data_IF_941816366722
#
_entry.id   IF_941816366722
#
_cell.length_a   1.000
_cell.length_b   1.000
_cell.length_c   1.000
_cell.angle_alpha   90.00
_cell.angle_beta   90.00
_cell.angle_gamma   90.00
#
_symmetry.space_group_name_H-M   'P 1'
#
loop_
_entity.id
_entity.type
_entity.pdbx_description
1 polymer ?
#
# COMPACT_ATOMS: atom_id res chain seq x y z
N UNK A 1 -13.81 -2.92 -11.60
CA UNK A 1 -13.57 -3.64 -10.67
C UNK A 1 -13.51 -3.72 -9.44
N UNK A 2 -14.30 -4.04 -8.36
CA UNK A 2 -14.39 -3.73 -6.97
C UNK A 2 -13.70 -4.98 -6.12
N UNK A 3 -13.03 -5.57 -5.73
CA UNK A 3 -12.47 -6.88 -4.76
C UNK A 3 -12.04 -6.61 -3.50
N UNK A 4 -13.59 -7.56 -2.68
CA UNK A 4 -12.99 -7.12 -1.05
C UNK A 4 -11.83 -8.12 -0.82
N UNK A 5 -11.22 -7.55 0.25
CA UNK A 5 -9.70 -7.97 0.26
C UNK A 5 -10.31 -9.53 1.83
N UNK A 6 -9.23 -11.03 1.05
CA UNK A 6 -9.42 -11.48 2.16
C UNK A 6 -8.16 -11.15 3.98
N UNK A 7 -9.00 -10.48 4.48
CA UNK A 7 -7.72 -9.93 5.33
C UNK A 7 -7.46 -10.61 6.62
N UNK A 8 -5.84 -11.20 6.50
CA UNK A 8 -5.36 -11.70 7.95
C UNK A 8 -5.97 -11.06 8.99
N UNK A 9 -6.49 -9.78 9.18
CA UNK A 9 -6.73 -9.54 10.82
C UNK A 9 -7.73 -9.90 11.12
N UNK A 10 -8.05 -10.38 12.19
CA UNK A 10 -9.35 -10.87 12.76
C UNK A 10 -9.83 -9.84 13.51
N UNK A 11 -9.76 -8.34 14.15
CA UNK A 11 -10.14 -7.74 13.97
C UNK A 11 -10.62 -6.59 13.14
N UNK A 12 -10.51 -6.78 11.91
CA UNK A 12 -11.13 -6.19 10.37
C UNK A 12 -11.53 -7.14 9.69
N UNK A 13 -11.96 -8.18 10.40
CA UNK A 13 -13.03 -9.45 9.47
C UNK A 13 -14.19 -8.27 8.99
N UNK A 14 -14.66 -7.71 9.84
CA UNK A 14 -16.29 -7.58 9.34
C UNK A 14 -16.45 -6.08 8.69
N UNK A 15 -14.95 -5.54 8.71
CA UNK A 15 -14.82 -4.01 8.25
C UNK A 15 -15.70 -3.53 7.25
N UNK A 16 -14.99 -4.25 6.07
CA UNK A 16 -15.49 -4.76 4.16
C UNK A 16 -16.80 -4.58 4.37
N UNK A 17 -17.96 -5.53 5.21
CA UNK A 17 -18.99 -6.00 5.46
C UNK A 17 -20.05 -4.71 5.74
N UNK A 18 -19.28 -4.23 6.27
CA UNK A 18 -20.64 -3.19 7.39
C UNK A 18 -20.10 -1.75 7.18
N UNK A 19 -18.81 -1.11 7.22
CA UNK A 19 -18.76 0.21 7.44
C UNK A 19 -18.41 0.92 5.60
N UNK A 20 -18.49 -0.57 4.25
CA UNK A 20 -18.30 0.29 2.90
C UNK A 20 -19.00 -0.45 2.57
N UNK A 21 -20.10 -1.09 2.50
CA UNK A 21 -21.16 -2.13 1.87
C UNK A 21 -22.28 -1.15 1.02
N UNK A 22 -22.29 -0.24 1.48
CA UNK A 22 -23.17 1.03 0.91
C UNK A 22 -22.26 1.67 -0.35
N UNK A 23 -21.03 2.08 -0.13
CA UNK A 23 -20.27 2.61 -1.11
C UNK A 23 -20.01 1.42 -2.31
N UNK A 24 -19.91 0.25 -2.05
CA UNK A 24 -19.20 -0.62 -2.73
C UNK A 24 -21.05 -1.30 -3.34
N UNK A 25 -22.01 -1.41 -2.75
CA UNK A 25 -23.72 -1.14 -3.53
C UNK A 25 -23.41 0.12 -4.35
N UNK A 26 -23.50 1.35 -3.94
CA UNK A 26 -23.29 2.23 -5.18
C UNK A 26 -22.52 1.98 -6.35
N UNK A 27 -21.23 1.95 -6.12
CA UNK A 27 -20.67 1.23 -7.30
C UNK A 27 -20.73 0.42 -8.41
N UNK A 28 -21.84 -0.71 -7.77
CA UNK A 28 -21.80 -2.11 -8.44
C UNK A 28 -22.87 -1.32 -9.01
N UNK A 29 -23.92 -0.73 -8.51
CA UNK A 29 -24.96 0.02 -9.56
C UNK A 29 -24.93 1.08 -10.54
N UNK A 30 -23.69 1.64 -10.39
CA UNK A 30 -23.01 2.35 -11.48
C UNK A 30 -22.21 1.61 -12.20
N UNK A 31 -21.99 0.27 -12.30
CA UNK A 31 -21.81 -0.93 -13.34
C UNK A 31 -20.30 -1.20 -12.86
N UNK A 32 -20.18 -1.61 -11.71
CA UNK A 32 -18.55 -1.97 -11.49
C UNK A 32 -19.16 -3.50 -10.96
N UNK A 33 -18.04 -4.26 -11.64
CA UNK A 33 -17.65 -5.11 -10.86
C UNK A 33 -17.48 -5.76 -9.75
N UNK A 34 -18.23 -6.67 -8.75
CA UNK A 34 -18.12 -6.42 -7.46
C UNK A 34 -17.48 -7.68 -7.38
N UNK A 35 -16.44 -8.16 -6.69
CA UNK A 35 -15.61 -9.47 -6.00
C UNK A 35 -15.66 -9.72 -4.87
N UNK A 36 -15.85 -11.34 -4.20
CA UNK A 36 -15.27 -11.43 -3.00
C UNK A 36 -14.22 -12.20 -2.99
N UNK A 37 -13.03 -12.09 -2.56
CA UNK A 37 -11.96 -12.91 -2.40
C UNK A 37 -12.66 -14.42 -1.39
N UNK A 38 -12.11 -15.61 -1.32
CA UNK A 38 -12.31 -16.45 -0.59
C UNK A 38 -12.03 -15.91 1.08
N UNK A 39 -12.30 -16.33 1.76
CA UNK A 39 -12.62 -15.84 3.35
C UNK A 39 -11.48 -16.61 4.11
N UNK A 40 -10.41 -15.98 4.64
CA UNK A 40 -9.94 -17.25 5.67
C UNK A 40 -10.57 -17.23 6.83
N UNK A 41 -10.56 -18.11 7.14
CA UNK A 41 -10.92 -19.14 8.72
C UNK A 41 -10.14 -18.23 9.78
N UNK A 42 -8.95 -18.34 9.81
CA UNK A 42 -7.98 -17.17 10.61
C UNK A 42 -7.76 -18.04 11.68
N UNK A 43 -7.58 -19.62 11.35
CA UNK A 43 -6.77 -20.07 12.60
C UNK A 43 -5.60 -19.98 13.43
N UNK A 44 -5.42 -20.01 14.21
CA UNK A 44 -4.20 -19.57 15.01
C UNK A 44 -3.00 -20.32 14.36
N UNK A 45 -2.71 -21.33 13.44
CA UNK A 45 -1.94 -22.35 12.52
C UNK A 45 -1.36 -21.33 11.75
N UNK A 46 -2.10 -20.36 11.14
CA UNK A 46 -1.58 -19.28 10.07
C UNK A 46 -1.00 -18.45 10.30
N UNK A 47 -0.45 -18.53 11.57
CA UNK A 47 0.62 -17.46 12.26
C UNK A 47 1.77 -18.05 12.63
N UNK A 48 3.25 -17.83 12.03
CA UNK A 48 4.07 -18.14 13.11
C UNK A 48 4.94 -16.80 13.96
N UNK A 49 5.67 -16.80 14.57
CA UNK A 49 6.56 -15.94 15.50
C UNK A 49 7.96 -15.87 15.80
N UNK A 50 8.23 -17.26 14.63
CA UNK A 50 9.73 -17.77 14.98
C UNK A 50 10.10 -16.38 13.91
N UNK A 51 11.51 -15.86 14.15
CA UNK A 51 11.90 -15.13 12.97
C UNK A 51 11.54 -13.66 13.17
N UNK A 52 10.76 -12.95 13.92
CA UNK A 52 9.58 -11.75 13.35
C UNK A 52 10.63 -10.98 12.54
N UNK A 53 11.62 -10.58 13.41
CA UNK A 53 12.87 -9.78 12.71
C UNK A 53 13.16 -9.84 11.03
N UNK A 54 13.19 -11.12 10.93
CA UNK A 54 13.67 -11.39 9.45
C UNK A 54 12.41 -12.25 8.71
N UNK A 55 10.94 -12.26 8.88
CA UNK A 55 10.03 -13.30 8.22
C UNK A 55 8.52 -12.63 8.53
N UNK A 56 8.19 -12.96 8.04
CA UNK A 56 6.57 -12.39 7.08
C UNK A 56 5.99 -13.79 8.60
N UNK A 57 5.13 -13.06 9.52
CA UNK A 57 4.07 -13.89 10.50
C UNK A 57 3.30 -14.88 10.09
N UNK A 58 2.90 -14.20 8.93
CA UNK A 58 1.72 -14.94 8.10
C UNK A 58 2.12 -16.12 7.43
N UNK A 59 1.53 -16.98 7.58
CA UNK A 59 1.94 -18.33 6.62
C UNK A 59 0.80 -18.63 5.32
N UNK A 60 1.15 -19.53 4.69
CA UNK A 60 0.79 -19.70 3.03
C UNK A 60 -0.43 -20.62 3.46
N UNK A 61 -1.74 -20.67 4.61
CA UNK A 61 -2.50 -21.67 4.70
C UNK A 61 -3.89 -21.45 4.25
N UNK A 62 -3.77 -20.18 4.28
CA UNK A 62 -5.30 -20.19 3.34
C UNK A 62 -4.80 -18.56 1.96
N UNK A 63 -5.71 -18.02 1.56
CA UNK A 63 -5.47 -17.00 0.79
C UNK A 63 -5.68 -15.64 1.37
N UNK A 64 -4.31 -14.90 1.64
CA UNK A 64 -5.08 -13.33 2.74
C UNK A 64 -3.84 -12.94 1.69
N UNK A 65 -4.67 -11.21 2.13
CA UNK A 65 -4.04 -10.10 1.28
C UNK A 65 -5.05 -9.14 1.71
N UNK A 66 -4.21 -7.80 2.07
CA UNK A 66 -5.01 -6.34 2.41
C UNK A 66 -4.81 -5.94 1.17
N UNK A 67 -5.44 -4.74 0.76
CA UNK A 67 -5.41 -4.03 -0.38
C UNK A 67 -4.22 -2.97 -0.32
N UNK A 68 -4.14 -2.51 0.39
CA UNK A 68 -2.14 -2.12 0.12
C UNK A 68 -1.19 -2.71 0.15
N UNK A 69 -1.26 -3.74 0.31
CA UNK A 69 -0.05 -4.97 -0.72
C UNK A 69 -0.19 -5.13 -2.16
N UNK A 70 -0.52 -3.87 -2.46
CA UNK A 70 -0.56 -4.03 -3.99
C UNK A 70 -0.56 -2.60 -3.99
N UNK A 71 0.77 -2.14 -5.05
CA UNK A 71 0.83 -1.03 -5.82
C UNK A 71 0.39 -1.12 -7.65
N UNK A 72 -0.50 -0.20 -7.72
CA UNK A 72 -0.90 -0.47 -8.98
C UNK A 72 0.08 0.91 -9.94
N UNK A 73 0.47 0.12 -11.26
CA UNK A 73 1.03 0.51 -12.06
C UNK A 73 0.61 0.62 -13.64
N UNK A 74 -0.56 1.34 -13.62
CA UNK A 74 -1.14 0.86 -15.02
C UNK A 74 -1.67 -0.34 -15.08
N UNK A 75 -0.99 -1.18 -16.29
CA UNK A 75 -1.35 -2.66 -16.03
C UNK A 75 -0.63 -3.70 -15.15
N UNK A 76 0.48 -3.04 -14.58
CA UNK A 76 1.22 -3.77 -13.93
C UNK A 76 0.72 -3.55 -12.66
N UNK A 77 0.54 -4.67 -11.32
CA UNK A 77 0.82 -4.48 -10.04
C UNK A 77 1.74 -5.59 -9.27
N UNK A 78 2.34 -4.38 -8.47
CA UNK A 78 3.14 -4.98 -7.71
C UNK A 78 2.52 -5.55 -6.47
N UNK A 79 3.17 -6.88 -5.73
CA UNK A 79 2.25 -7.55 -4.56
C UNK A 79 3.36 -7.56 -3.76
N UNK A 80 3.49 -6.71 -2.45
CA UNK A 80 4.20 -7.24 -1.06
C UNK A 80 3.65 -8.79 -0.65
N UNK A 81 4.47 -9.26 -0.32
CA UNK A 81 4.74 -10.46 0.77
C UNK A 81 4.97 -10.14 1.95
N UNK A 82 3.92 -9.95 2.88
CA UNK A 82 4.63 -9.48 4.33
C UNK A 82 3.47 -10.05 5.07
N UNK A 83 2.85 -9.64 6.76
CA UNK A 83 2.58 -10.16 7.42
C UNK A 83 0.48 -9.41 7.39
N UNK A 84 0.79 -9.17 6.22
CA UNK A 84 -0.80 -8.73 5.52
C UNK A 84 -1.19 -8.71 4.05
N UNK A 85 -0.14 -10.15 3.55
CA UNK A 85 -0.64 -10.66 2.59
C UNK A 85 0.78 -12.13 2.50
N UNK A 86 0.08 -12.69 1.84
CA UNK A 86 1.07 -14.54 1.31
C UNK A 86 0.86 -14.20 0.16
N UNK A 87 1.96 -15.18 -0.42
CA UNK A 87 1.96 -16.15 -1.49
C UNK A 87 0.95 -16.67 -1.89
N UNK A 88 0.02 -17.15 -1.36
CA UNK A 88 -1.15 -17.87 -1.82
C UNK A 88 -2.32 -16.67 -2.42
N UNK A 89 -2.28 -15.56 -1.79
CA UNK A 89 -3.11 -14.30 -1.86
C UNK A 89 -2.35 -14.10 -3.61
N UNK A 90 -1.06 -13.52 -3.62
CA UNK A 90 -0.56 -13.36 -4.79
C UNK A 90 -0.71 -13.82 -5.89
N UNK A 91 -1.01 -15.27 -5.67
CA UNK A 91 -1.54 -17.06 -6.64
C UNK A 91 -2.98 -16.56 -7.06
N UNK A 92 -3.73 -16.07 -5.85
CA UNK A 92 -4.95 -16.05 -6.44
C UNK A 92 -5.16 -15.07 -7.17
N UNK A 93 -4.87 -13.78 -6.89
CA UNK A 93 -5.40 -12.47 -7.70
C UNK A 93 -4.31 -12.63 -8.64
N UNK A 94 -3.04 -13.25 -8.70
CA UNK A 94 -2.26 -13.58 -10.31
C UNK A 94 -3.88 -14.20 -11.28
N UNK A 95 -4.04 -15.38 -10.96
CA UNK A 95 -4.83 -16.42 -12.07
C UNK A 95 -6.24 -15.40 -12.36
N UNK A 96 -6.82 -14.68 -11.20
CA UNK A 96 -7.88 -13.34 -11.31
C UNK A 96 -7.86 -12.43 -12.51
N UNK A 97 -6.61 -12.52 -12.38
CA UNK A 97 -6.02 -10.80 -13.30
C UNK A 97 -5.62 -10.91 -14.53
N UNK A 98 -4.73 -11.82 -14.90
CA UNK A 98 -3.81 -11.96 -15.70
C UNK A 98 -4.66 -12.18 -17.10
N UNK A 99 -5.71 -13.31 -16.99
CA UNK A 99 -6.87 -13.17 -18.16
C UNK A 99 -7.62 -11.66 -18.46
N UNK A 100 -7.54 -10.89 -17.25
CA UNK A 100 -8.13 -9.58 -18.10
C UNK A 100 -6.64 -8.27 -18.32
N UNK A 101 -6.07 -9.24 -18.54
CA UNK A 101 -4.61 -7.84 -19.15
C UNK A 101 -4.21 -7.31 -18.26
N UNK A 102 -3.54 -7.53 -16.79
CA UNK A 102 -3.14 -7.40 -15.89
C UNK A 102 -1.65 -7.80 -15.80
N UNK A 103 -0.21 -7.45 -15.28
CA UNK A 103 0.58 -8.19 -14.97
C UNK A 103 1.02 -7.93 -13.59
N UNK A 104 1.34 -9.71 -12.77
CA UNK A 104 1.55 -8.98 -11.43
C UNK A 104 3.16 -10.08 -11.29
N UNK A 105 3.72 -8.57 -10.52
CA UNK A 105 5.04 -8.81 -9.88
C UNK A 105 4.67 -9.23 -8.69
N UNK A 106 5.72 -9.95 -8.15
CA UNK A 106 6.02 -9.58 -6.01
C UNK A 106 6.96 -9.38 -5.55
N UNK A 107 7.33 -8.93 -4.51
CA UNK A 107 8.32 -8.66 -3.73
C UNK A 107 7.86 -9.17 -2.21
N UNK A 108 9.19 -9.28 -1.42
CA UNK A 108 9.92 -9.37 0.10
C UNK A 108 10.84 -8.22 0.10
N UNK A 109 10.40 -7.27 0.44
CA UNK A 109 10.97 -5.94 0.67
C UNK A 109 11.34 -5.92 2.43
N UNK A 110 10.42 -6.30 3.20
CA UNK A 110 10.29 -6.42 4.75
C UNK A 110 9.20 -7.41 4.67
N UNK A 111 9.37 -7.90 5.98
CA UNK A 111 8.29 -8.34 6.99
C UNK A 111 6.91 -7.62 6.93
N UNK A 112 7.11 -6.44 7.48
CA UNK A 112 5.77 -5.54 8.03
C UNK A 112 4.48 -5.51 6.91
N UNK A 113 3.81 -5.18 7.44
CA UNK A 113 2.45 -4.80 6.72
C UNK A 113 2.62 -4.04 4.76
N UNK A 114 2.31 -3.20 4.94
CA UNK A 114 1.56 -2.41 3.50
C UNK A 114 2.96 -1.54 2.66
N UNK A 115 2.66 -0.92 1.30
CA UNK A 115 3.41 -0.81 0.65
C UNK A 115 3.27 0.89 0.55
N UNK A 116 2.23 1.30 0.98
CA UNK A 116 2.01 2.82 0.90
C UNK A 116 2.70 3.63 1.25
N UNK A 117 3.83 3.97 2.06
CA UNK A 117 5.15 4.05 2.49
C UNK A 117 5.95 3.82 2.03
N UNK A 118 6.52 2.74 1.75
CA UNK A 118 7.49 2.34 1.06
C UNK A 118 8.23 2.59 -0.92
N UNK A 119 6.92 2.03 -1.41
CA UNK A 119 6.93 2.72 -3.12
C UNK A 119 6.03 3.36 -3.34
N UNK A 120 5.92 4.70 -3.96
CA UNK A 120 4.85 5.51 -4.34
C UNK A 120 4.98 6.15 -5.57
N UNK A 121 4.63 5.30 -6.78
CA UNK A 121 4.64 5.96 -8.00
C UNK A 121 4.01 6.79 -7.43
N UNK A 122 4.36 8.49 -8.50
CA UNK A 122 4.03 9.80 -8.53
C UNK A 122 3.36 9.59 -9.70
N UNK A 123 4.27 9.53 -10.70
CA UNK A 123 3.65 9.53 -12.50
C UNK A 123 4.10 8.71 -12.91
N UNK A 124 3.91 8.44 -14.36
CA UNK A 124 4.74 7.34 -15.41
C UNK A 124 6.48 7.83 -15.75
N UNK A 125 7.23 6.60 -15.10
CA UNK A 125 8.43 7.20 -15.17
C UNK A 125 9.19 7.85 -14.01
N UNK A 126 8.59 7.76 -12.71
CA UNK A 126 8.55 8.39 -11.89
C UNK A 126 8.41 7.98 -10.44
N UNK A 127 9.34 7.30 -9.48
CA UNK A 127 8.58 6.61 -8.03
C UNK A 127 9.24 7.60 -6.52
N UNK A 128 8.63 7.71 -5.89
CA UNK A 128 9.20 7.88 -4.16
C UNK A 128 9.52 6.54 -3.85
N UNK A 129 10.64 6.15 -3.66
CA UNK A 129 11.01 4.95 -2.64
C UNK A 129 11.62 5.50 -1.43
N UNK A 130 11.11 4.62 -0.26
CA UNK A 130 11.74 4.60 0.99
C UNK A 130 13.06 4.02 1.19
N UNK A 131 14.28 4.75 1.31
CA UNK A 131 15.62 4.57 1.12
C UNK A 131 16.16 3.85 2.41
N UNK A 132 15.27 3.28 3.48
CA UNK A 132 15.66 2.56 4.40
C UNK A 132 15.14 1.41 4.22
N UNK A 133 14.46 1.04 3.04
CA UNK A 133 13.71 0.02 3.09
C UNK A 133 14.12 -0.76 1.98
N UNK A 134 14.06 -0.18 0.72
CA UNK A 134 14.55 -0.41 -1.09
C UNK A 134 15.66 0.56 -1.41
N UNK A 135 16.65 -0.29 -1.86
CA UNK A 135 18.14 0.23 -2.30
C UNK A 135 18.27 -0.32 -4.10
N UNK A 136 19.22 0.09 -4.71
CA UNK A 136 19.24 -0.21 -6.02
C UNK A 136 19.19 -1.46 -5.87
N UNK A 137 19.97 -2.22 -5.03
CA UNK A 137 20.30 -4.06 -5.04
C UNK A 137 19.07 -5.05 -5.16
N UNK A 138 17.80 -4.13 -4.56
CA UNK A 138 16.48 -5.20 -4.08
C UNK A 138 14.95 -4.43 -4.99
N UNK A 139 15.71 -3.10 -5.20
CA UNK A 139 14.33 -2.54 -6.14
C UNK A 139 13.87 -3.52 -7.19
N UNK A 140 12.22 -3.23 -6.91
CA UNK A 140 11.89 -4.31 -7.94
C UNK A 140 11.90 -3.39 -9.94
N UNK A 141 11.89 -4.74 -10.73
CA UNK A 141 12.97 -4.76 -11.32
C UNK A 141 11.86 -3.99 -12.82
N UNK A 142 10.42 -4.22 -12.43
CA UNK A 142 9.31 -3.16 -13.54
C UNK A 142 9.59 -1.52 -12.76
N UNK A 143 10.42 -1.18 -12.32
CA UNK A 143 11.07 0.21 -11.74
C UNK A 143 12.03 0.60 -12.41
N UNK A 144 13.24 -0.55 -13.25
CA UNK A 144 14.72 -0.37 -13.65
C UNK A 144 14.97 0.84 -14.41
N UNK A 145 14.08 1.20 -15.14
CA UNK A 145 13.83 2.39 -16.11
C UNK A 145 13.29 3.65 -15.49
N UNK A 146 12.45 3.73 -14.22
CA UNK A 146 12.32 4.72 -13.52
C UNK A 146 12.89 5.57 -13.13
N UNK A 147 12.80 7.26 -12.99
CA UNK A 147 13.25 7.32 -12.24
C UNK A 147 12.96 7.88 -10.47
N UNK A 148 13.85 7.68 -9.69
CA UNK A 148 13.96 7.10 -8.67
C UNK A 148 13.95 8.60 -7.41
N UNK A 149 13.38 8.58 -6.65
CA UNK A 149 13.72 9.58 -5.50
C UNK A 149 13.64 8.85 -4.34
N UNK A 150 14.89 8.42 -3.88
CA UNK A 150 15.29 8.16 -2.54
C UNK A 150 15.40 8.85 -1.13
N UNK A 151 14.19 8.52 -0.51
CA UNK A 151 13.97 9.65 0.64
C UNK A 151 13.66 8.54 1.97
N UNK A 152 14.08 9.25 2.76
CA UNK A 152 13.63 8.28 4.24
C UNK A 152 13.28 9.33 5.09
N UNK A 153 13.67 10.50 5.18
CA UNK A 153 13.82 11.81 6.10
C UNK A 153 12.47 12.42 6.29
N UNK A 154 11.81 11.15 6.80
CA UNK A 154 10.43 11.56 7.58
C UNK A 154 10.25 12.61 8.51
N UNK A 155 9.47 13.42 8.69
CA UNK A 155 8.80 13.91 9.95
C UNK A 155 8.59 13.27 11.02
N UNK A 156 9.00 12.40 12.06
CA UNK A 156 8.25 11.63 12.89
C UNK A 156 7.24 12.39 13.56
N UNK A 157 5.84 12.51 13.74
CA UNK A 157 4.85 13.09 14.35
C UNK A 157 5.18 11.60 16.19
N UNK A 158 5.78 12.04 16.91
CA UNK A 158 5.82 11.41 18.00
C UNK A 158 4.83 11.55 18.71
N UNK A 159 4.35 10.27 19.45
CA UNK A 159 3.46 10.14 20.10
C UNK A 159 4.20 10.15 21.11
N UNK A 160 4.03 10.78 21.88
CA UNK A 160 4.98 10.74 23.99
C UNK A 160 5.11 9.39 24.34
N UNK A 161 4.24 8.34 23.84
CA UNK A 161 4.07 7.18 24.33
C UNK A 161 5.28 6.26 23.92
N UNK A 162 5.61 6.63 22.92
CA UNK A 162 7.02 6.14 22.13
C UNK A 162 8.65 6.21 22.85
N UNK A 163 8.14 7.23 23.67
CA UNK A 163 9.47 7.79 24.52
C UNK A 163 8.96 7.12 25.93
N UNK A 164 8.09 6.70 25.74
CA UNK A 164 7.12 5.89 27.27
C UNK A 164 7.71 4.33 27.36
N UNK A 165 8.34 4.13 26.23
CA UNK A 165 8.51 2.47 25.85
C UNK A 165 7.13 1.80 24.90
N UNK A 166 6.86 2.53 24.67
CA UNK A 166 5.12 2.01 23.95
C UNK A 166 5.92 1.59 22.45
N UNK A 167 5.39 0.56 22.40
CA UNK A 167 4.87 0.66 20.58
C UNK A 167 4.99 1.53 19.52
N UNK A 168 5.43 2.39 18.46
CA UNK A 168 4.93 3.61 17.74
C UNK A 168 3.82 2.95 17.35
N UNK A 169 2.19 3.49 17.47
CA UNK A 169 0.96 3.29 16.67
C UNK A 169 1.45 3.27 15.28
N UNK A 170 2.14 3.79 14.25
CA UNK A 170 2.73 3.62 13.38
C UNK A 170 4.16 3.84 13.12
N UNK A 171 4.02 3.36 11.47
CA UNK A 171 5.80 3.71 10.79
C UNK A 171 6.22 4.87 10.99
N UNK A 172 7.61 4.88 11.08
CA UNK A 172 8.28 6.26 11.36
C UNK A 172 8.49 6.92 9.70
N UNK A 173 7.95 6.29 8.59
CA UNK A 173 7.67 6.13 7.42
C UNK A 173 6.39 7.02 7.27
N UNK A 174 5.73 6.48 7.95
CA UNK A 174 4.08 7.14 7.56
C UNK A 174 3.96 8.24 6.67
N UNK A 175 5.08 9.41 7.00
CA UNK A 175 5.16 10.83 6.14
C UNK A 175 5.29 10.50 4.44
N UNK A 176 5.31 9.43 4.04
CA UNK A 176 5.29 8.81 2.58
C UNK A 176 3.86 8.66 2.45
N UNK A 177 3.40 8.43 3.05
CA UNK A 177 1.80 7.77 2.93
C UNK A 177 1.43 9.37 2.25
N UNK A 178 1.77 9.39 0.86
CA UNK A 178 0.61 11.00 0.60
C UNK A 178 -0.22 10.01 -0.87
N UNK A 179 -1.22 11.14 -1.63
CA UNK A 179 -1.30 10.96 -2.27
C UNK A 179 -1.82 11.13 -3.74
N UNK A 180 -1.16 10.21 -4.61
CA UNK A 180 -0.95 11.01 -6.09
C UNK A 180 -2.47 11.52 -6.81
N UNK A 181 -2.81 12.85 -6.84
CA UNK A 181 -4.16 13.29 -7.40
C UNK A 181 -3.54 12.58 -8.96
N UNK A 182 -3.05 13.10 -9.49
CA UNK A 182 -2.53 13.49 -11.01
C UNK A 182 -1.09 13.69 -10.95
N UNK A 183 -0.40 13.95 -12.54
CA UNK A 183 0.97 13.65 -13.02
C UNK A 183 2.11 14.75 -11.93
N UNK A 184 1.59 15.45 -11.41
CA UNK A 184 2.37 16.99 -10.72
C UNK A 184 1.99 17.01 -9.67
N UNK A 185 0.72 16.45 -8.85
CA UNK A 185 0.86 17.11 -7.70
C UNK A 185 0.07 15.84 -6.68
N UNK A 186 0.36 15.81 -5.55
CA UNK A 186 0.33 14.98 -4.20
C UNK A 186 -0.13 16.00 -3.23
N UNK A 187 -1.10 15.17 -2.31
CA UNK A 187 -1.33 15.22 -1.30
C UNK A 187 -0.86 14.82 0.24
N UNK A 188 -0.21 15.05 0.62
CA UNK A 188 0.46 15.08 2.01
C UNK A 188 0.28 15.93 2.82
N UNK A 189 0.96 14.76 4.60
CA UNK A 189 0.62 15.76 5.58
C UNK A 189 1.60 17.11 5.61
N UNK A 190 0.77 18.16 6.31
CA UNK A 190 1.56 19.20 6.56
C UNK A 190 2.57 19.34 7.30
N UNK A 191 3.01 18.42 8.01
CA UNK A 191 4.45 18.81 8.66
C UNK A 191 5.24 17.92 7.93
N UNK A 192 5.17 17.11 6.99
CA UNK A 192 6.57 16.82 6.00
C UNK A 192 7.01 17.57 5.05
N UNK A 193 7.83 18.77 5.81
CA UNK A 193 8.19 19.57 5.27
C UNK A 193 9.31 19.37 4.27
N UNK A 194 10.62 18.13 5.26
CA UNK A 194 11.38 17.72 4.02
C UNK A 194 10.82 16.83 3.24
N UNK A 195 10.12 16.26 2.45
CA UNK A 195 9.15 15.60 1.59
C UNK A 195 9.14 16.57 0.54
N UNK A 196 8.35 17.44 1.45
CA UNK A 196 7.95 18.63 -0.29
C UNK A 196 9.06 19.18 -0.32
N UNK A 197 9.90 19.50 0.26
CA UNK A 197 11.16 20.21 -0.67
C UNK A 197 12.13 19.09 -1.25
N UNK A 198 11.61 18.18 -1.17
CA UNK A 198 12.64 17.23 -2.22
C UNK A 198 11.58 17.04 -3.28
N UNK A 199 10.23 17.21 -3.29
CA UNK A 199 9.52 16.51 -4.20
C UNK A 199 9.22 17.75 -5.32
N UNK A 200 9.73 19.09 -4.71
CA UNK A 200 9.48 20.47 -5.44
C UNK A 200 10.43 20.07 -6.96
N UNK A 201 11.98 19.62 -6.08
CA UNK A 201 13.12 19.64 -7.11
C UNK A 201 12.54 18.80 -8.58
N UNK A 202 11.86 17.89 -7.95
CA UNK A 202 10.65 17.28 -9.32
C UNK A 202 9.66 17.85 -10.41
N UNK A 203 9.55 18.87 -9.50
CA UNK A 203 8.41 19.41 -10.51
C UNK A 203 6.82 18.92 -9.62
N UNK A 204 6.82 18.16 -8.58
CA UNK A 204 5.82 17.85 -8.21
C UNK A 204 5.32 18.76 -6.98
N UNK A 205 3.88 19.23 -6.99
CA UNK A 205 3.38 20.20 -6.27
C UNK A 205 2.36 19.67 -5.42
N UNK A 206 2.92 20.19 -4.09
CA UNK A 206 2.72 19.36 -2.89
C UNK A 206 1.26 20.34 -2.10
N UNK A 207 0.32 19.52 -1.96
CA UNK A 207 -1.20 20.38 -1.31
C UNK A 207 -0.68 19.75 0.45
N UNK A 208 -0.34 20.59 0.90
CA UNK A 208 -0.32 19.87 2.34
C UNK A 208 -1.65 20.12 3.49
N UNK A 209 -1.96 18.81 4.04
CA UNK A 209 -3.29 18.84 4.87
C UNK A 209 -2.81 18.32 6.20
N UNK A 210 -3.61 18.98 7.25
CA UNK A 210 -2.96 18.70 8.26
C UNK A 210 -3.87 17.36 9.04
N UNK A 211 -3.27 16.34 9.18
CA UNK A 211 -3.88 14.71 9.20
C UNK A 211 -3.62 14.49 10.50
N UNK A 212 -3.93 15.18 11.72
CA UNK A 212 -3.86 14.99 12.97
C UNK A 212 -4.40 13.42 13.58
N UNK A 213 -4.91 13.04 13.45
CA UNK A 213 -5.67 11.57 14.10
C UNK A 213 -5.45 10.59 13.34
N UNK A 214 -5.25 10.28 12.38
CA UNK A 214 -4.36 9.52 11.94
C UNK A 214 -3.15 8.61 11.86
N UNK A 215 -2.83 8.90 12.18
CA UNK A 215 -1.50 8.61 12.97
C UNK A 215 -1.62 7.51 14.17
N UNK A 216 -2.90 7.92 15.07
CA UNK A 216 -3.07 7.24 16.52
C UNK A 216 -3.59 5.63 15.43
N UNK A 217 -4.09 5.80 14.40
CA UNK A 217 -5.13 4.43 14.17
C UNK A 217 -3.84 3.93 12.56
N UNK A 218 -2.79 4.18 12.75
CA UNK A 218 -1.60 4.00 11.93
C UNK A 218 -1.69 3.87 10.31
N UNK A 219 -2.42 4.85 9.98
CA UNK A 219 -3.10 5.48 8.81
C UNK A 219 -2.29 7.00 8.39
N UNK A 220 -2.03 6.95 6.85
CA UNK A 220 -1.51 8.34 6.71
C UNK A 220 -2.82 8.54 5.81
N UNK A 221 -2.41 9.46 4.35
CA UNK A 221 -3.56 10.00 3.88
C UNK A 221 -3.58 9.50 2.61
N UNK A 222 -2.85 8.49 2.09
CA UNK A 222 -3.35 7.31 0.70
C UNK A 222 -3.89 6.27 1.64
N UNK A 223 -3.81 6.44 2.89
CA UNK A 223 -4.64 5.37 4.05
C UNK A 223 -6.09 5.73 3.80
N UNK A 224 -6.35 6.77 4.35
CA UNK A 224 -7.57 7.07 4.06
C UNK A 224 -8.54 7.25 2.86
N UNK A 225 -7.81 7.27 2.19
CA UNK A 225 -8.70 7.38 0.60
C UNK A 225 -8.24 5.67 -0.76
N UNK A 226 -9.46 5.75 -1.07
CA UNK A 226 -9.44 4.73 -2.33
C UNK A 226 -10.24 5.19 -3.40
N UNK A 227 -8.82 4.91 -4.40
CA UNK A 227 -9.32 5.33 -6.05
C UNK A 227 -10.70 4.66 -6.57
N UNK A 228 -11.57 5.15 -6.53
CA UNK A 228 -12.78 4.28 -7.31
C UNK A 228 -13.05 4.13 -8.85
N UNK A 229 -12.45 5.41 -9.56
CA UNK A 229 -12.27 5.60 -10.98
C UNK A 229 -11.15 6.59 -11.22
N UNK A 230 -10.55 6.59 -11.70
CA UNK A 230 -9.22 7.63 -12.58
C UNK A 230 -9.50 7.50 -14.44
N UNK A 231 -9.49 8.75 -14.66
CA UNK A 231 -9.50 8.79 -15.97
C UNK A 231 -8.16 8.21 -16.97
N UNK A 232 -8.30 7.93 -17.86
CA UNK A 232 -7.49 6.72 -18.08
C UNK A 232 -7.47 5.71 -18.87
N UNK A 233 -6.79 5.17 -19.86
CA UNK A 233 -6.62 3.72 -20.59
C UNK A 233 -5.69 2.94 -19.73
N UNK A 234 -5.80 1.46 -19.93
CA UNK A 234 -5.10 0.50 -19.00
C UNK A 234 -3.68 0.79 -20.29
N UNK A 235 -2.82 1.32 -19.89
CA UNK A 235 -1.54 1.17 -20.49
C UNK A 235 -0.45 0.54 -19.31
N UNK A 236 0.84 0.29 -19.81
CA UNK A 236 2.03 -0.38 -19.71
C UNK A 236 3.24 1.01 -19.53
N UNK A 237 3.60 1.09 -18.44
CA UNK A 237 4.76 1.95 -18.02
C UNK A 237 5.63 1.08 -17.47
N UNK A 238 6.06 0.11 -17.76
CA UNK A 238 7.11 -1.18 -16.85
C UNK A 238 7.89 -1.32 -17.91
N UNK A 239 7.81 -1.33 -19.56
CA UNK A 239 7.85 -2.06 -20.46
C UNK A 239 9.70 -1.53 -20.56
#
# INVERSE_FOLDING_TARGET
>A
MLIETPTPVRARYFEAKHLYRDIMYQAFEDGALWLEAPKPRLHDDMYTFEDIENKATLLDHEICFDAPNIVRVGRDLLYQVSNSGNMKGFKWLKRLLEPMGYRLHYSELYSFAHFDSTIVPLRPGLVLMNSSRVTPDNCPEMFAKWDKIWFDDCVVQGSKLADEGYMPPCSPYIGMNLLSVDENTVVLDSAQEPLMRELDKYGINSVPVQFRHSMTLSGGIHCATLDLRRKGTLESYCD
#
